data_IF_699381923710
#
_entry.id   IF_699381923710
#
_cell.length_a   1.000
_cell.length_b   1.000
_cell.length_c   1.000
_cell.angle_alpha   90.00
_cell.angle_beta   90.00
_cell.angle_gamma   90.00
#
_symmetry.space_group_name_H-M   'P 1'
#
loop_
_entity.id
_entity.type
_entity.pdbx_description
1 polymer ?
#
# COMPACT_ATOMS: atom_id res chain seq x y z
N UNK A 1 -21.62 -16.92 25.78
CA UNK A 1 -20.75 -16.41 26.18
C UNK A 1 -19.12 -16.53 24.93
N UNK A 2 -19.68 -15.18 24.46
CA UNK A 2 -19.38 -14.70 23.38
C UNK A 2 -18.49 -13.42 23.69
N UNK A 3 -17.47 -12.90 24.80
CA UNK A 3 -17.62 -11.31 25.05
C UNK A 3 -16.67 -11.06 23.82
N UNK A 4 -17.17 -9.52 23.63
CA UNK A 4 -15.82 -8.94 22.89
C UNK A 4 -14.51 -8.66 22.99
N UNK A 5 -13.72 -9.42 21.95
CA UNK A 5 -12.44 -9.03 21.58
C UNK A 5 -11.85 -8.32 20.17
N UNK A 6 -12.74 -7.63 19.56
CA UNK A 6 -12.53 -7.41 18.24
C UNK A 6 -12.02 -5.63 17.83
N UNK A 7 -11.59 -4.67 19.23
CA UNK A 7 -11.31 -3.53 18.59
C UNK A 7 -9.93 -3.33 18.09
N UNK A 8 -8.81 -4.31 17.98
CA UNK A 8 -8.06 -3.64 17.29
C UNK A 8 -7.48 -4.64 16.05
N UNK A 9 -8.34 -4.96 15.22
CA UNK A 9 -8.19 -5.85 14.03
C UNK A 9 -9.00 -4.79 13.40
N UNK A 10 -9.87 -4.35 13.39
CA UNK A 10 -10.43 -3.42 12.80
C UNK A 10 -9.60 -1.88 12.12
N UNK A 11 -8.72 -1.89 12.96
CA UNK A 11 -8.31 -0.04 12.42
C UNK A 11 -7.20 -0.21 11.44
N UNK A 12 -6.54 -1.49 11.09
CA UNK A 12 -5.59 -1.66 10.76
C UNK A 12 -6.06 -1.88 8.87
N UNK A 13 -7.23 -1.95 8.70
CA UNK A 13 -7.91 -2.11 7.85
C UNK A 13 -8.16 -0.64 7.00
N UNK A 14 -8.04 0.28 7.77
CA UNK A 14 -8.23 1.64 7.41
C UNK A 14 -7.60 2.74 6.58
N UNK A 15 -5.84 2.01 6.84
CA UNK A 15 -4.66 2.75 6.78
C UNK A 15 -4.28 2.24 4.97
N UNK A 16 -4.89 0.66 4.83
CA UNK A 16 -3.99 0.35 3.33
C UNK A 16 -5.11 1.00 2.07
N UNK A 17 -5.67 1.78 2.05
CA UNK A 17 -6.26 2.72 0.84
C UNK A 17 -5.46 3.74 0.46
N UNK A 18 -4.76 4.41 1.86
CA UNK A 18 -3.66 5.70 1.00
C UNK A 18 -2.37 5.21 -0.22
N UNK A 19 -1.80 4.06 0.23
CA UNK A 19 -0.58 3.62 -0.94
C UNK A 19 -1.38 3.42 -1.85
N UNK A 20 -2.26 2.94 -1.97
CA UNK A 20 -3.14 2.15 -2.92
C UNK A 20 -3.66 3.24 -4.49
N UNK A 21 -4.18 4.47 -3.24
CA UNK A 21 -4.66 5.41 -4.53
C UNK A 21 -3.69 5.74 -4.91
N UNK A 22 -2.36 6.25 -4.38
CA UNK A 22 -1.09 6.97 -5.59
C UNK A 22 -0.65 5.70 -6.52
N UNK A 23 -0.61 4.67 -6.32
CA UNK A 23 -0.14 3.46 -7.02
C UNK A 23 -1.35 3.49 -8.16
N UNK A 24 -2.50 3.59 -8.23
CA UNK A 24 -3.43 3.21 -8.48
C UNK A 24 -3.58 5.17 -9.79
N UNK A 25 -3.18 6.06 -9.10
CA UNK A 25 -3.26 7.27 -10.10
C UNK A 25 -1.85 6.99 -10.91
N UNK A 26 -1.02 6.58 -10.39
CA UNK A 26 -0.22 6.53 -11.23
C UNK A 26 -0.14 5.45 -12.78
N UNK A 27 -0.91 4.29 -12.13
CA UNK A 27 -0.98 3.39 -13.25
C UNK A 27 -1.66 4.56 -14.30
N UNK A 28 -2.90 4.62 -13.94
CA UNK A 28 -3.77 5.82 -14.77
C UNK A 28 -3.50 6.48 -15.35
N UNK A 29 -2.64 7.22 -15.05
CA UNK A 29 -1.51 8.09 -15.53
C UNK A 29 -0.15 7.64 -16.61
N UNK A 30 -0.12 6.21 -16.42
CA UNK A 30 1.20 5.61 -16.99
C UNK A 30 0.49 4.99 -18.50
N UNK A 31 -1.02 4.85 -18.32
CA UNK A 31 -1.85 4.19 -19.45
C UNK A 31 -2.13 5.15 -20.20
N UNK A 32 -2.37 6.17 -19.75
CA UNK A 32 -3.20 7.10 -20.35
C UNK A 32 -1.75 7.92 -21.45
N UNK A 33 -0.68 7.73 -21.03
CA UNK A 33 0.68 8.03 -21.52
C UNK A 33 1.10 7.37 -22.53
N UNK A 34 0.99 5.54 -22.45
CA UNK A 34 1.06 4.63 -23.24
C UNK A 34 -0.28 4.77 -24.86
N UNK A 35 -1.13 4.98 -24.14
CA UNK A 35 -2.31 5.68 -25.71
C UNK A 35 -1.61 6.24 -26.38
N UNK A 36 -1.11 7.85 -25.58
CA UNK A 36 -0.74 9.05 -26.24
C UNK A 36 0.35 8.62 -26.93
N UNK A 37 1.18 7.93 -26.80
CA UNK A 37 2.49 7.74 -27.11
C UNK A 37 2.51 6.50 -28.61
N UNK A 38 1.68 5.75 -28.20
CA UNK A 38 1.40 4.52 -29.05
C UNK A 38 -0.36 4.65 -30.21
N UNK A 39 -0.65 6.23 -30.43
CA UNK A 39 -2.00 5.88 -30.71
C UNK A 39 -2.51 5.27 -32.23
N UNK A 40 -1.45 4.36 -32.39
CA UNK A 40 -1.58 4.04 -33.99
C UNK A 40 -1.07 2.56 -33.84
N UNK A 41 -0.60 2.79 -33.09
CA UNK A 41 0.01 0.93 -32.63
C UNK A 41 -0.52 0.21 -31.34
N UNK A 42 -1.31 -0.40 -31.26
CA UNK A 42 -2.55 -1.21 -30.34
C UNK A 42 -1.42 -2.43 -29.73
N UNK A 43 -0.29 -2.96 -30.42
CA UNK A 43 0.49 -3.64 -30.03
C UNK A 43 2.04 -3.03 -28.99
N UNK A 44 2.06 -1.86 -29.03
CA UNK A 44 3.01 -1.02 -28.92
C UNK A 44 2.23 -0.70 -27.30
N UNK A 45 0.90 -0.38 -27.38
CA UNK A 45 0.00 0.20 -26.37
C UNK A 45 -0.26 -0.69 -25.49
N UNK A 46 -0.05 -2.13 -25.82
CA UNK A 46 -0.51 -3.27 -24.82
C UNK A 46 0.60 -3.67 -23.93
N UNK A 47 1.95 -3.47 -25.24
CA UNK A 47 3.36 -3.56 -24.78
C UNK A 47 3.66 -3.07 -22.97
N UNK A 48 3.36 -1.22 -23.81
CA UNK A 48 3.29 -0.40 -22.57
C UNK A 48 3.03 -0.44 -21.26
N UNK A 49 1.36 -0.64 -21.72
CA UNK A 49 0.72 -1.06 -20.76
C UNK A 49 0.78 -1.94 -19.19
N UNK A 50 1.48 -2.76 -19.91
CA UNK A 50 1.79 -4.31 -19.48
C UNK A 50 3.17 -3.70 -18.58
N UNK A 51 3.84 -2.56 -18.59
CA UNK A 51 5.12 -2.04 -17.65
C UNK A 51 4.48 -1.07 -16.57
N UNK A 52 3.35 -0.68 -16.95
CA UNK A 52 2.97 -0.05 -16.26
C UNK A 52 1.63 -0.85 -14.82
N UNK A 53 1.42 -1.65 -15.07
CA UNK A 53 1.11 -2.64 -14.35
C UNK A 53 2.35 -3.66 -13.66
N UNK A 54 3.52 -3.66 -14.08
CA UNK A 54 4.13 -3.94 -13.24
C UNK A 54 4.62 -2.76 -12.24
N UNK A 55 4.70 -1.56 -12.77
CA UNK A 55 4.88 -0.68 -12.07
C UNK A 55 4.36 -0.35 -10.70
N UNK A 56 2.92 -0.49 -11.00
CA UNK A 56 1.76 -0.90 -9.95
C UNK A 56 2.08 -1.79 -8.72
N UNK A 57 2.47 -2.90 -9.28
CA UNK A 57 2.53 -4.19 -8.58
C UNK A 57 3.78 -3.57 -7.56
N UNK A 58 5.21 -2.78 -7.91
CA UNK A 58 6.29 -2.64 -7.37
C UNK A 58 5.63 -1.74 -6.27
N UNK A 59 5.28 -0.59 -6.89
CA UNK A 59 4.65 0.32 -5.98
C UNK A 59 3.48 -0.28 -4.35
N UNK A 60 2.91 -0.40 -5.00
CA UNK A 60 1.99 -1.48 -4.10
C UNK A 60 3.10 -2.41 -3.16
N UNK A 61 3.71 -3.42 -3.63
CA UNK A 61 4.56 -3.75 -2.61
C UNK A 61 5.64 -2.83 -1.58
N UNK A 62 6.18 -1.55 -2.13
CA UNK A 62 6.94 -0.84 -1.73
C UNK A 62 5.99 -0.49 -0.57
N UNK A 63 4.77 0.17 -0.89
CA UNK A 63 4.44 0.89 0.29
C UNK A 63 3.70 0.18 1.33
N UNK A 64 3.38 -1.76 0.75
CA UNK A 64 3.22 -2.57 1.69
C UNK A 64 4.47 -2.48 2.44
N UNK A 65 5.29 -2.91 2.41
CA UNK A 65 6.45 -3.11 3.24
C UNK A 65 6.89 -1.86 4.06
N UNK A 66 6.70 -0.75 3.56
CA UNK A 66 6.96 0.49 4.82
C UNK A 66 6.03 0.33 5.66
N UNK A 67 4.39 0.63 5.19
CA UNK A 67 3.83 0.43 6.55
C UNK A 67 3.71 -0.89 7.19
N UNK A 68 4.31 -2.15 7.16
CA UNK A 68 4.26 -2.99 7.71
C UNK A 68 5.50 -2.38 8.40
N UNK A 69 6.47 -2.27 7.75
CA UNK A 69 7.82 -1.40 9.01
C UNK A 69 7.22 -0.59 9.62
N UNK A 70 6.77 0.46 9.66
CA UNK A 70 6.20 1.61 10.31
C UNK A 70 5.03 0.94 11.98
N UNK A 71 4.17 -0.06 11.41
CA UNK A 71 3.50 -0.59 12.19
C UNK A 71 4.47 -1.32 13.27
N UNK A 72 4.84 -1.65 12.83
CA UNK A 72 6.19 -3.01 13.80
C UNK A 72 7.01 -1.97 14.80
N UNK A 73 7.53 -1.19 14.29
CA UNK A 73 8.07 -0.30 14.99
C UNK A 73 7.46 0.91 16.01
N UNK A 74 6.28 0.94 15.44
CA UNK A 74 5.27 1.91 16.44
C UNK A 74 4.28 0.68 17.77
N UNK A 75 4.20 -0.35 17.22
CA UNK A 75 3.85 -1.81 18.57
C UNK A 75 5.33 -1.77 19.41
N UNK A 76 6.66 -1.68 18.99
CA UNK A 76 7.67 -2.36 19.92
C UNK A 76 7.59 -1.02 20.92
N UNK A 77 7.83 0.53 20.19
CA UNK A 77 7.75 1.44 21.18
C UNK A 77 6.92 1.48 21.90
N UNK A 78 5.38 1.89 21.62
CA UNK A 78 3.78 1.05 22.54
C UNK A 78 4.66 0.02 23.86
N UNK A 79 5.19 -1.33 23.23
CA UNK A 79 5.30 -2.63 24.23
C UNK A 79 6.49 -1.88 25.12
N UNK A 80 7.38 -1.02 24.93
CA UNK A 80 8.43 -0.42 25.77
C UNK A 80 8.21 0.42 26.57
N UNK A 81 6.96 1.18 25.73
CA UNK A 81 6.60 2.61 27.42
C UNK A 81 5.67 1.72 28.28
N UNK A 82 4.62 0.43 27.90
CA UNK A 82 3.63 0.04 28.78
C UNK A 82 4.51 -0.79 29.43
N UNK A 83 5.69 -0.85 29.67
CA UNK A 83 6.43 -1.97 30.73
C UNK A 83 7.11 -0.83 31.27
N UNK A 84 7.90 0.04 30.45
CA UNK A 84 8.21 0.99 31.68
C UNK A 84 7.44 1.70 32.65
N UNK A 85 6.12 2.19 32.42
CA UNK A 85 5.29 2.76 32.93
C UNK A 85 4.81 1.45 34.29
N UNK A 86 4.52 0.22 33.85
CA UNK A 86 4.74 -0.68 34.97
C UNK A 86 5.98 -1.04 35.57
N UNK A 87 6.81 -0.76 35.60
CA UNK A 87 7.92 -0.58 36.57
C UNK A 87 8.63 0.66 36.98
N UNK A 88 7.68 1.36 37.07
CA UNK A 88 7.66 2.62 38.07
C UNK A 88 6.78 2.75 38.70
#
# INVERSE_FOLDING_TARGET
MLRLTVPLALSAILLAPLAQADCADEQSWCETKCEVKHMTDDAAIAGCKSKCVAARAACSTQAGAETAWDATKEAAEDTKSFFKGLTE
#
